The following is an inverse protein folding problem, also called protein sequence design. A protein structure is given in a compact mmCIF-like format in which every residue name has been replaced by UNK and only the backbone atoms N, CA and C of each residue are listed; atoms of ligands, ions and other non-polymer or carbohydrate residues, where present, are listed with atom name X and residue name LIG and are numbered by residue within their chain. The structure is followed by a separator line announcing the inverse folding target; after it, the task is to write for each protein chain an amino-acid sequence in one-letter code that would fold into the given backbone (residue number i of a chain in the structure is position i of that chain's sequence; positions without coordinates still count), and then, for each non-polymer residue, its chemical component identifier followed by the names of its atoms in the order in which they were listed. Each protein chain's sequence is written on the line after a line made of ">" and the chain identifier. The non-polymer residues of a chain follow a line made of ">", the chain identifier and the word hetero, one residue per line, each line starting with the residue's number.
data_IF_556253813447
#
_entry.id   IF_556253813447
#
_cell.length_a   1.000
_cell.length_b   1.000
_cell.length_c   1.000
_cell.angle_alpha   90.00
_cell.angle_beta   90.00
_cell.angle_gamma   90.00
#
_symmetry.space_group_name_H-M   'P 1'
#
loop_
_entity.id
_entity.type
_entity.pdbx_description
1 polymer ?
#
# COMPACT_ATOMS: atom_id res chain seq x y z
N UNK A 1 4.37 -15.88 12.55
CA UNK A 1 3.50 -15.65 11.84
C UNK A 1 4.41 -14.70 10.44
N UNK A 2 5.95 -14.38 10.27
CA UNK A 2 5.98 -13.27 9.70
C UNK A 2 6.79 -14.37 8.19
N UNK A 3 6.61 -15.41 8.16
CA UNK A 3 6.86 -16.04 6.71
C UNK A 3 5.91 -15.77 5.76
N UNK A 4 4.61 -15.79 6.38
CA UNK A 4 3.49 -15.33 5.12
C UNK A 4 3.88 -13.98 4.18
N UNK A 5 3.78 -12.86 5.06
CA UNK A 5 4.33 -11.48 4.80
C UNK A 5 5.57 -11.55 3.77
N UNK A 6 6.73 -12.11 4.01
CA UNK A 6 7.80 -12.27 2.96
C UNK A 6 7.39 -12.82 1.73
N UNK A 7 6.20 -13.75 1.85
CA UNK A 7 6.09 -14.39 0.95
C UNK A 7 5.38 -13.75 0.12
N UNK A 8 4.18 -12.79 0.14
CA UNK A 8 3.71 -11.95 -0.31
C UNK A 8 3.91 -10.99 -0.81
N UNK A 9 5.50 -10.22 -0.35
CA UNK A 9 6.19 -9.10 -0.74
C UNK A 9 6.89 -9.89 -1.85
N UNK A 10 7.70 -11.28 -1.82
CA UNK A 10 8.53 -11.58 -2.53
C UNK A 10 7.55 -12.31 -3.69
N UNK A 11 6.11 -12.63 -3.69
CA UNK A 11 5.25 -12.60 -5.06
C UNK A 11 5.04 -11.69 -5.95
N UNK A 12 4.61 -10.32 -5.08
CA UNK A 12 4.02 -9.40 -6.03
C UNK A 12 5.70 -8.58 -7.01
N UNK A 13 6.47 -8.49 -6.40
CA UNK A 13 8.07 -8.89 -7.28
C UNK A 13 8.41 -9.61 -8.08
N UNK A 14 6.92 -10.54 -8.80
CA UNK A 14 7.42 -11.33 -10.45
C UNK A 14 6.22 -10.83 -11.29
N UNK A 15 5.46 -10.10 -11.17
CA UNK A 15 3.99 -10.35 -12.31
C UNK A 15 3.74 -8.92 -12.80
N UNK A 16 5.14 -8.00 -12.41
CA UNK A 16 5.39 -6.39 -13.22
C UNK A 16 6.31 -6.95 -14.44
N UNK A 17 5.89 -6.10 -15.51
CA UNK A 17 6.66 -5.84 -16.55
C UNK A 17 7.93 -4.87 -16.06
N UNK A 18 8.94 -4.25 -17.09
CA UNK A 18 9.95 -4.03 -17.08
C UNK A 18 10.53 -2.98 -16.20
N UNK A 19 11.42 -3.90 -15.27
CA UNK A 19 12.57 -2.92 -13.71
C UNK A 19 11.79 -2.12 -13.15
N UNK A 20 10.52 -1.83 -13.36
CA UNK A 20 9.97 -0.81 -12.33
C UNK A 20 10.41 -1.30 -10.97
N UNK A 21 10.99 -0.65 -10.40
CA UNK A 21 11.44 -0.61 -8.98
C UNK A 21 10.26 -0.55 -8.02
N UNK A 22 9.52 -1.41 -7.46
CA UNK A 22 8.40 -1.69 -6.30
C UNK A 22 8.79 -0.36 -5.34
N UNK A 23 7.32 0.16 -4.72
CA UNK A 23 7.85 1.15 -4.19
C UNK A 23 8.31 0.54 -2.51
N UNK A 24 9.15 1.28 -1.59
CA UNK A 24 9.88 0.76 -0.04
C UNK A 24 8.54 0.42 0.36
N UNK A 25 9.00 -0.63 1.55
CA UNK A 25 7.96 -1.24 2.49
C UNK A 25 7.83 0.34 3.40
N UNK A 26 6.47 0.57 3.60
CA UNK A 26 6.21 0.95 4.39
C UNK A 26 5.71 0.68 5.88
N UNK A 27 6.66 1.49 6.96
CA UNK A 27 6.51 0.75 8.46
C UNK A 27 5.68 1.76 9.48
N UNK A 28 5.01 2.73 8.61
CA UNK A 28 4.16 3.84 9.37
C UNK A 28 5.00 4.82 9.36
N UNK A 29 6.76 5.49 9.33
CA UNK A 29 7.05 6.63 9.41
C UNK A 29 6.69 7.77 9.02
N UNK A 30 5.88 8.92 9.40
CA UNK A 30 5.70 10.13 8.59
C UNK A 30 6.49 10.68 7.72
N UNK A 31 8.07 10.65 8.23
CA UNK A 31 8.57 11.52 6.79
C UNK A 31 8.74 10.19 5.82
N UNK A 32 8.89 9.23 5.52
CA UNK A 32 8.76 8.37 4.56
C UNK A 32 7.39 7.81 3.93
N UNK A 33 6.04 8.49 4.65
CA UNK A 33 4.69 8.55 4.07
C UNK A 33 4.61 9.15 2.58
N UNK A 34 5.16 10.29 2.16
CA UNK A 34 4.85 10.81 1.28
C UNK A 34 5.76 10.55 -0.04
N UNK A 35 6.88 10.43 0.41
CA UNK A 35 7.73 9.40 -0.70
C UNK A 35 6.80 8.18 -1.04
N UNK A 36 6.44 6.92 -0.02
CA UNK A 36 5.71 5.86 -0.29
C UNK A 36 4.99 6.27 -0.91
N UNK A 37 3.79 7.06 -1.29
CA UNK A 37 2.70 7.80 -2.15
C UNK A 37 3.32 8.03 -3.37
N UNK A 38 3.88 8.87 -3.18
CA UNK A 38 4.81 8.90 -4.67
C UNK A 38 5.59 8.05 -5.80
N UNK A 39 6.25 7.04 -5.06
CA UNK A 39 6.46 5.47 -5.55
C UNK A 39 5.22 5.36 -5.99
N UNK A 40 4.09 4.41 -4.90
CA UNK A 40 2.78 4.24 -5.72
C UNK A 40 1.96 4.84 -6.62
N UNK A 41 2.23 6.41 -6.67
CA UNK A 41 1.44 7.07 -7.89
C UNK A 41 2.40 7.12 -9.05
N UNK A 42 3.57 6.92 -8.92
CA UNK A 42 4.50 6.61 -9.67
C UNK A 42 4.51 5.25 -11.01
N UNK A 43 4.53 4.57 -10.31
CA UNK A 43 4.12 3.09 -10.51
C UNK A 43 3.02 2.62 -11.05
N UNK A 44 1.64 3.22 -10.57
CA UNK A 44 0.80 3.46 -10.87
C UNK A 44 0.33 3.62 -11.94
N UNK A 45 1.06 5.49 -12.21
CA UNK A 45 1.22 5.85 -14.16
C UNK A 45 2.22 4.84 -14.72
N UNK A 46 2.83 3.93 -14.52
CA UNK A 46 3.71 3.27 -15.34
C UNK A 46 3.17 2.45 -15.81
N UNK A 47 1.91 1.50 -14.75
CA UNK A 47 1.74 0.50 -15.05
C UNK A 47 0.06 0.73 -15.19
N UNK A 48 -0.85 1.58 -16.12
CA UNK A 48 -2.07 1.64 -15.90
C UNK A 48 -2.97 0.60 -16.37
N UNK A 49 -2.67 -0.26 -17.11
CA UNK A 49 -3.39 -1.47 -17.36
C UNK A 49 -3.12 -2.26 -16.53
N UNK A 50 -2.06 -2.50 -15.27
CA UNK A 50 -2.12 -3.68 -14.33
C UNK A 50 -3.05 -3.16 -12.71
N UNK A 51 -3.44 -1.92 -12.60
CA UNK A 51 -3.89 -0.64 -11.71
C UNK A 51 -4.92 -0.04 -12.17
N UNK A 52 -5.70 -0.61 -13.02
CA UNK A 52 -6.64 0.06 -13.49
C UNK A 52 -7.97 0.07 -12.63
N UNK A 53 -8.45 -0.65 -11.44
CA UNK A 53 -9.17 -0.90 -10.54
C UNK A 53 -8.77 -0.03 -9.36
N UNK A 54 -9.67 0.71 -8.40
CA UNK A 54 -9.36 1.13 -7.50
C UNK A 54 -8.88 0.22 -6.18
N UNK A 55 -9.81 -1.36 -6.13
CA UNK A 55 -8.67 -2.36 -5.59
C UNK A 55 -7.51 -2.67 -5.75
N UNK A 56 -6.93 -2.57 -7.14
CA UNK A 56 -5.92 -2.83 -7.41
C UNK A 56 -4.75 -1.48 -6.84
N UNK A 57 -5.17 -0.52 -6.98
CA UNK A 57 -4.72 0.70 -6.18
C UNK A 57 -4.63 0.51 -5.03
N UNK A 58 -5.15 -0.18 -4.28
CA UNK A 58 -4.90 0.22 -2.68
C UNK A 58 -4.42 -1.49 -2.30
N UNK A 59 -4.61 -2.52 -3.00
CA UNK A 59 -3.68 -3.59 -2.48
C UNK A 59 -2.41 -3.78 -2.36
N UNK A 60 -1.82 -3.00 -3.73
CA UNK A 60 -0.38 -2.67 -3.37
C UNK A 60 -0.08 -2.13 -2.25
N UNK A 61 -0.35 -0.88 -2.04
CA UNK A 61 0.34 -0.16 -0.95
C UNK A 61 -0.17 -1.03 0.45
N UNK A 62 -1.63 -1.77 0.70
CA UNK A 62 -1.53 -2.44 1.78
C UNK A 62 -0.09 -3.61 1.80
N UNK A 63 -0.39 -4.40 0.51
CA UNK A 63 0.86 -5.32 0.93
C UNK A 63 2.28 -4.83 1.39
N UNK A 64 2.40 -3.27 1.23
CA UNK A 64 3.82 -2.65 1.50
C UNK A 64 3.64 -2.41 2.88
N UNK A 65 2.61 -2.33 3.90
CA UNK A 65 2.49 -2.12 5.11
C UNK A 65 3.39 -3.21 5.67
N UNK A 66 3.75 -2.69 6.73
CA UNK A 66 4.90 -3.42 7.80
C UNK A 66 4.33 -2.22 9.04
N UNK A 67 4.76 -3.29 10.46
CA UNK A 67 4.94 -3.40 11.88
C UNK A 67 3.49 -2.08 12.14
N UNK A 68 3.22 -0.84 12.37
CA UNK A 68 2.53 -0.17 12.96
C UNK A 68 1.75 0.60 11.84
N UNK A 69 2.37 0.51 10.42
CA UNK A 69 0.92 0.60 9.46
C UNK A 69 0.83 -0.68 8.82
N UNK A 70 0.47 -1.66 9.42
CA UNK A 70 0.12 -3.06 9.39
C UNK A 70 -1.05 -2.98 10.38
N UNK A 71 -0.47 -2.61 11.51
CA UNK A 71 -1.27 -3.16 12.98
C UNK A 71 -2.53 -1.93 12.54
N UNK A 72 -2.72 -1.10 11.89
CA UNK A 72 -3.43 0.32 11.18
C UNK A 72 -4.54 -0.63 10.40
N UNK A 73 -3.95 -1.07 9.42
CA UNK A 73 -4.37 -1.95 8.05
C UNK A 73 -5.22 -3.16 8.93
N UNK A 74 -4.60 -3.90 9.61
CA UNK A 74 -5.25 -5.28 10.36
C UNK A 74 -6.63 -5.29 10.51
N UNK A 75 -7.37 -4.30 10.89
CA UNK A 75 -8.96 -4.31 11.20
C UNK A 75 -9.35 -3.95 9.89
N UNK A 76 -8.86 -2.97 9.08
CA UNK A 76 -9.64 -2.83 7.80
C UNK A 76 -9.56 -4.25 7.02
N UNK A 77 -8.57 -4.66 6.86
CA UNK A 77 -8.89 -6.39 6.26
C UNK A 77 -9.31 -7.25 6.82
N UNK A 78 -9.69 -7.44 8.12
CA UNK A 78 -10.71 -8.27 8.66
C UNK A 78 -11.84 -8.28 8.49
N UNK A 79 -12.06 -6.79 8.60
CA UNK A 79 -13.68 -6.57 8.06
C UNK A 79 -14.22 -5.94 6.70
N UNK A 80 -13.05 -6.46 5.86
CA UNK A 80 -13.23 -6.02 4.40
C UNK A 80 -13.66 -4.45 4.29
N UNK A 81 -13.36 -3.64 4.89
CA UNK A 81 -13.96 -2.38 4.70
C UNK A 81 -14.24 -2.02 3.62
N UNK A 82 -15.16 -1.38 3.43
CA UNK A 82 -15.34 -0.56 2.09
C UNK A 82 -14.16 1.11 1.45
N UNK A 83 -13.50 1.27 2.99
CA UNK A 83 -12.44 2.10 2.58
C UNK A 83 -11.44 1.40 1.91
N UNK A 84 -11.19 -0.03 1.73
CA UNK A 84 -10.30 -0.74 0.79
C UNK A 84 -10.90 -0.77 -0.45
N UNK A 85 -11.91 -0.63 -1.04
CA UNK A 85 -12.42 -0.99 -2.22
C UNK A 85 -12.34 0.44 -2.69
N UNK A 86 -12.14 1.60 -2.13
CA UNK A 86 -12.33 3.01 -3.10
C UNK A 86 -10.84 3.54 -2.58
N UNK A 87 -9.98 3.85 -3.86
CA UNK A 87 -8.54 4.96 -3.27
C UNK A 87 -8.51 5.78 -2.61
N UNK A 88 -9.32 6.88 -2.91
CA UNK A 88 -9.38 8.15 -2.32
C UNK A 88 -9.90 8.51 -0.72
N UNK A 89 -11.05 7.14 -0.41
CA UNK A 89 -11.13 6.85 1.18
C UNK A 89 -9.97 6.07 1.62
N UNK A 90 -9.13 5.42 0.97
CA UNK A 90 -7.71 4.94 1.42
C UNK A 90 -6.88 5.95 1.90
N UNK A 91 -6.37 6.89 0.78
CA UNK A 91 -5.52 7.97 0.83
C UNK A 91 -5.99 8.31 1.94
N UNK A 92 -7.00 8.92 2.27
CA UNK A 92 -8.05 10.17 3.00
C UNK A 92 -7.66 9.67 4.58
N UNK A 93 -7.94 8.20 4.61
CA UNK A 93 -7.79 7.27 6.10
C UNK A 93 -6.38 7.00 6.62
N UNK A 94 -5.21 7.21 5.50
CA UNK A 94 -4.02 7.16 5.69
C UNK A 94 -3.28 8.41 5.80
N UNK A 95 -3.78 9.34 5.72
CA UNK A 95 -3.33 11.22 5.83
C UNK A 95 -4.06 11.05 7.10
N UNK A 96 -5.19 10.98 7.57
CA UNK A 96 -5.74 11.06 9.14
C UNK A 96 -4.60 10.60 10.34
N UNK A 97 -4.11 9.93 10.16
CA UNK A 97 -3.21 8.73 11.08
C UNK A 97 -2.18 9.47 10.98
N UNK A 98 -1.39 10.23 10.13
CA UNK A 98 -0.15 10.63 9.97
C UNK A 98 -0.57 12.30 10.60
N UNK A 99 -1.83 12.82 10.50
CA UNK A 99 -2.15 14.49 11.02
C UNK A 99 -2.45 14.13 12.42
N UNK A 100 -2.86 12.94 13.27
CA UNK A 100 -3.27 12.30 14.23
C UNK A 100 -1.16 11.97 15.01
N UNK A 101 -0.62 12.08 14.11
CA UNK A 101 0.90 11.90 14.79
C UNK A 101 1.30 13.27 15.18
N UNK A 102 0.88 14.13 15.21
CA UNK A 102 1.43 15.12 15.31
C UNK A 102 1.27 15.91 16.37
#
# INVERSE_FOLDING_TARGET
>A
QRRKQEVVCGLLVWCLGPKIPLPECFDGSCQQFWSFINQCHHLFLTCPQTYNSDLSNVSLPISLLMREALDWASPLLENDSLVLLNRNAFLQSMSVILDDLH
#
